data_IF_356087468491
#
_entry.id   IF_356087468491
#
_cell.length_a   1.000
_cell.length_b   1.000
_cell.length_c   1.000
_cell.angle_alpha   90.00
_cell.angle_beta   90.00
_cell.angle_gamma   90.00
#
_symmetry.space_group_name_H-M   'P 1'
#
loop_
_entity.id
_entity.type
_entity.pdbx_description
1 polymer ?
#
# COMPACT_ATOMS: atom_id res chain seq x y z
N UNK A 1 17.97 21.47 -19.98
CA UNK A 1 16.82 20.24 -19.97
C UNK A 1 15.54 20.54 -20.09
N UNK A 2 15.12 21.83 -19.34
CA UNK A 2 13.62 21.73 -18.69
C UNK A 2 13.19 22.38 -19.84
N UNK A 3 13.36 22.60 -20.89
CA UNK A 3 12.71 23.39 -22.40
C UNK A 3 12.05 22.55 -23.17
N UNK A 4 11.98 21.22 -23.06
CA UNK A 4 11.67 20.14 -23.66
C UNK A 4 9.98 19.43 -23.15
N UNK A 5 9.78 19.88 -21.65
CA UNK A 5 8.90 18.55 -21.02
C UNK A 5 7.54 19.74 -21.47
N UNK A 6 6.99 19.43 -22.56
CA UNK A 6 5.37 20.35 -22.34
C UNK A 6 4.77 20.62 -21.69
N UNK A 7 3.91 22.03 -21.02
CA UNK A 7 2.97 22.10 -20.11
C UNK A 7 2.05 20.79 -19.99
N UNK A 8 1.55 20.27 -21.04
CA UNK A 8 0.67 19.37 -20.69
C UNK A 8 1.27 18.18 -19.74
N UNK A 9 2.80 17.69 -20.01
CA UNK A 9 3.22 16.16 -19.67
C UNK A 9 3.76 17.27 -18.12
N UNK A 10 4.03 18.47 -17.52
CA UNK A 10 3.90 18.84 -16.74
C UNK A 10 3.25 18.79 -15.55
N UNK A 11 1.76 19.26 -16.17
CA UNK A 11 0.39 19.20 -15.93
C UNK A 11 0.06 17.98 -15.51
N UNK A 12 -0.17 17.03 -16.33
CA UNK A 12 -0.26 15.34 -16.24
C UNK A 12 0.18 14.68 -14.87
N UNK A 13 1.77 15.03 -14.72
CA UNK A 13 2.93 14.65 -13.72
C UNK A 13 2.10 15.24 -12.36
N UNK A 14 1.88 16.56 -12.42
CA UNK A 14 1.48 16.97 -11.23
C UNK A 14 0.32 16.31 -10.55
N UNK A 15 -0.91 16.40 -11.56
CA UNK A 15 -2.15 16.00 -11.10
C UNK A 15 -1.97 14.02 -10.78
N UNK A 16 -1.28 13.34 -11.49
CA UNK A 16 -1.19 11.98 -11.29
C UNK A 16 -0.38 12.02 -9.87
N UNK A 17 0.89 12.78 -9.66
CA UNK A 17 1.25 12.50 -8.03
C UNK A 17 0.52 12.86 -7.25
N UNK A 18 -0.07 14.42 -7.11
CA UNK A 18 -0.98 14.75 -6.33
C UNK A 18 -2.12 13.65 -6.14
N UNK A 19 -2.86 13.08 -6.70
CA UNK A 19 -3.80 11.78 -6.56
C UNK A 19 -3.28 10.60 -6.08
N UNK A 20 -2.02 10.26 -6.43
CA UNK A 20 -1.28 8.96 -5.73
C UNK A 20 -0.60 9.43 -4.14
N UNK A 21 -0.55 10.65 -4.08
CA UNK A 21 -0.12 11.09 -2.53
C UNK A 21 -1.28 11.17 -1.94
N UNK A 22 -2.32 11.84 -2.77
CA UNK A 22 -3.91 11.97 -1.96
C UNK A 22 -4.62 10.11 -0.98
N UNK A 23 -3.91 9.05 -2.26
CA UNK A 23 -4.85 8.11 -2.02
C UNK A 23 -3.62 7.38 -0.89
N UNK A 24 -2.67 7.56 -1.38
CA UNK A 24 -1.47 7.20 0.19
C UNK A 24 -1.51 7.75 1.33
N UNK A 25 -2.28 9.11 1.67
CA UNK A 25 -2.73 9.42 2.81
C UNK A 25 -3.87 8.88 3.32
N UNK A 26 -4.58 8.85 2.37
CA UNK A 26 -6.08 8.46 2.65
C UNK A 26 -6.10 7.03 3.28
N UNK A 27 -5.65 5.71 2.53
CA UNK A 27 -5.26 4.21 2.62
C UNK A 27 -4.47 4.28 4.14
N UNK A 28 -3.56 5.22 3.89
CA UNK A 28 -2.53 4.76 5.60
C UNK A 28 -3.92 5.61 6.82
N UNK A 29 -4.46 6.52 6.87
CA UNK A 29 -5.70 6.98 7.60
C UNK A 29 -6.58 6.25 7.79
N UNK A 30 -7.42 5.72 6.86
CA UNK A 30 -8.42 4.89 6.83
C UNK A 30 -8.17 3.14 7.58
N UNK A 31 -6.88 2.96 7.04
CA UNK A 31 -6.74 1.05 7.19
C UNK A 31 -6.13 1.32 8.63
N UNK A 32 -5.88 2.12 8.99
CA UNK A 32 -5.17 2.51 10.66
C UNK A 32 -6.25 2.50 11.21
N UNK A 33 -7.54 3.20 11.11
CA UNK A 33 -8.63 3.37 11.80
C UNK A 33 -9.99 2.12 11.71
N UNK A 34 -9.88 1.80 10.58
CA UNK A 34 -10.57 0.12 10.38
C UNK A 34 -10.20 -1.19 11.13
N UNK A 35 -8.56 -1.21 11.40
CA UNK A 35 -8.03 -1.89 12.21
C UNK A 35 -8.68 -1.78 13.78
N UNK A 36 -8.24 -0.12 14.09
CA UNK A 36 -8.49 0.18 15.36
C UNK A 36 -9.94 -0.26 15.55
N UNK A 37 -11.08 0.37 14.90
CA UNK A 37 -12.47 -0.17 14.91
C UNK A 37 -13.02 -1.43 15.15
N UNK A 38 -12.46 -1.86 13.89
CA UNK A 38 -13.11 -3.05 13.41
C UNK A 38 -12.38 -4.74 13.95
N UNK A 39 -11.47 -4.43 14.05
CA UNK A 39 -10.33 -5.90 14.63
C UNK A 39 -9.86 -5.57 15.74
N UNK A 40 -9.35 -5.19 16.49
CA UNK A 40 -9.32 -5.02 17.50
C UNK A 40 -8.45 -3.51 18.59
N UNK A 41 -9.29 -2.68 19.17
CA UNK A 41 -8.95 -1.61 19.74
C UNK A 41 -7.39 -1.65 20.56
N UNK A 42 -6.29 -2.26 19.62
CA UNK A 42 -4.78 -2.27 20.11
C UNK A 42 -3.97 -1.04 19.39
N UNK A 43 -3.55 0.20 20.24
CA UNK A 43 -2.96 0.71 19.72
C UNK A 43 -1.27 0.04 19.11
N UNK A 44 -0.98 -0.59 20.01
CA UNK A 44 0.33 -1.71 19.58
C UNK A 44 0.14 -2.36 18.15
N UNK A 45 -0.84 -2.67 17.84
CA UNK A 45 -0.65 -3.77 16.81
C UNK A 45 -1.24 -2.57 15.36
N UNK A 46 -1.66 -1.14 15.72
CA UNK A 46 -1.32 -0.20 14.75
C UNK A 46 -0.20 0.34 14.32
N UNK A 47 1.22 0.76 15.75
CA UNK A 47 1.95 1.11 15.92
C UNK A 47 2.79 0.10 14.93
N UNK A 48 2.69 -1.00 15.11
CA UNK A 48 3.84 -2.27 14.54
C UNK A 48 3.29 -1.97 12.86
N UNK A 49 1.81 -2.09 12.59
CA UNK A 49 1.81 -1.91 11.25
C UNK A 49 2.35 -1.06 10.82
N UNK A 50 2.17 0.05 11.22
CA UNK A 50 3.11 1.63 10.60
C UNK A 50 4.41 1.83 10.58
N UNK A 51 4.92 1.51 11.65
CA UNK A 51 6.52 0.64 11.65
C UNK A 51 6.73 -0.23 10.40
N UNK A 52 6.31 -1.30 10.37
CA UNK A 52 6.86 -2.11 9.39
C UNK A 52 6.37 -1.87 8.20
N UNK A 53 5.32 -1.17 7.78
CA UNK A 53 5.03 -0.43 6.41
C UNK A 53 5.98 0.56 5.86
N UNK A 54 6.50 1.14 6.70
CA UNK A 54 7.64 2.34 6.55
C UNK A 54 9.00 1.68 6.50
N UNK A 55 9.16 0.65 7.04
CA UNK A 55 10.27 -0.34 6.71
C UNK A 55 10.20 -1.06 4.79
N UNK A 56 9.02 -1.52 4.86
CA UNK A 56 8.25 -2.34 3.63
C UNK A 56 8.70 -0.90 2.53
N UNK A 57 8.29 -0.38 2.88
CA UNK A 57 8.43 1.06 1.79
C UNK A 57 9.87 1.38 1.43
N UNK A 58 10.37 1.75 2.09
CA UNK A 58 11.81 2.04 2.61
C UNK A 58 12.77 0.91 1.52
N UNK A 59 12.35 -0.27 1.84
CA UNK A 59 13.20 -1.15 1.21
C UNK A 59 12.99 -1.36 -0.29
N UNK A 60 11.70 -1.21 -0.67
CA UNK A 60 11.02 -1.45 -1.79
C UNK A 60 11.43 0.03 -2.39
N UNK A 61 11.33 0.84 -2.31
CA UNK A 61 11.80 2.39 -3.06
C UNK A 61 13.21 1.72 -3.48
N UNK A 62 14.19 1.49 -2.67
CA UNK A 62 15.53 1.20 -3.01
C UNK A 62 15.67 -0.16 -4.22
N UNK A 63 14.67 -1.21 -3.90
CA UNK A 63 14.87 -2.27 -4.99
C UNK A 63 14.78 -2.03 -5.41
N UNK A 64 13.15 -1.53 -6.00
CA UNK A 64 12.49 -1.38 -7.24
C UNK A 64 12.67 -0.35 -7.76
N UNK A 65 13.36 0.91 -7.54
CA UNK A 65 13.90 1.73 -7.83
C UNK A 65 15.34 1.79 -8.70
N UNK A 66 16.25 0.78 -8.26
CA UNK A 66 17.35 -0.18 -8.98
C UNK A 66 17.02 -0.58 -9.70
N UNK A 67 16.02 -1.53 -9.71
CA UNK A 67 15.66 -2.74 -10.63
C UNK A 67 14.73 -2.31 -11.53
N UNK A 68 13.62 -0.93 -11.59
CA UNK A 68 13.58 -0.34 -12.66
C UNK A 68 14.65 0.66 -13.67
N UNK A 69 15.75 1.06 -12.93
CA UNK A 69 16.37 1.78 -13.65
C UNK A 69 17.24 0.61 -14.61
N UNK A 70 17.82 -0.16 -14.35
CA UNK A 70 18.13 -1.51 -14.95
C UNK A 70 17.59 -2.11 -16.10
N UNK A 71 16.38 -2.16 -15.94
CA UNK A 71 15.48 -2.70 -16.91
C UNK A 71 14.74 -1.57 -18.07
N UNK A 72 15.23 -0.23 -17.51
CA UNK A 72 14.49 0.68 -18.78
C UNK A 72 13.20 1.16 -18.35
N UNK A 73 12.51 0.17 -18.10
CA UNK A 73 10.95 0.15 -18.36
C UNK A 73 10.36 0.75 -17.34
N UNK A 74 10.04 1.87 -16.85
CA UNK A 74 9.37 2.10 -15.83
C UNK A 74 7.61 2.26 -15.72
N UNK A 75 7.71 2.55 -17.24
CA UNK A 75 6.11 2.42 -17.41
C UNK A 75 4.93 1.58 -16.94
N UNK A 76 6.24 0.34 -17.73
CA UNK A 76 5.27 -1.40 -16.85
C UNK A 76 5.21 -1.20 -15.72
N UNK A 77 6.19 -1.00 -14.76
CA UNK A 77 6.13 -1.29 -13.39
C UNK A 77 5.38 -0.14 -12.51
N UNK A 78 4.84 1.06 -12.94
CA UNK A 78 3.98 2.18 -12.61
C UNK A 78 2.47 1.02 -12.76
N UNK A 79 2.29 0.89 -13.99
CA UNK A 79 0.90 0.60 -14.18
C UNK A 79 0.63 -0.49 -13.87
N UNK A 80 1.54 -1.64 -13.86
CA UNK A 80 1.38 -3.30 -12.63
C UNK A 80 1.11 -2.71 -11.66
N UNK A 81 2.34 -1.76 -11.03
CA UNK A 81 2.22 -1.45 -9.58
C UNK A 81 0.71 -1.01 -8.91
N UNK A 82 0.65 0.20 -9.47
CA UNK A 82 -0.73 0.65 -9.45
C UNK A 82 -2.33 -0.18 -9.86
N UNK A 83 -2.16 -1.17 -10.69
CA UNK A 83 -3.36 -2.37 -10.60
C UNK A 83 -3.12 -3.11 -9.44
N UNK A 84 -1.88 -3.89 -9.08
CA UNK A 84 -2.19 -4.75 -8.20
C UNK A 84 -2.21 -3.56 -6.84
N UNK A 85 -1.83 -2.60 -6.95
CA UNK A 85 -1.97 -1.90 -5.58
C UNK A 85 -3.71 -1.47 -5.06
N UNK A 86 -4.05 -1.48 -6.34
CA UNK A 86 -5.46 -0.93 -6.11
C UNK A 86 -6.40 -2.99 -5.71
N UNK A 87 -5.84 -3.19 -6.49
CA UNK A 87 -6.40 -5.00 -6.43
C UNK A 87 -6.52 -5.59 -4.20
N UNK A 88 -5.10 -5.35 -4.43
CA UNK A 88 -4.56 -5.29 -2.78
C UNK A 88 -5.62 -4.75 -1.96
N UNK A 89 -5.61 -3.75 -1.97
CA UNK A 89 -6.49 -2.47 -1.16
C UNK A 89 -8.35 -2.81 -1.22
N UNK A 90 -8.59 -3.66 -2.36
CA UNK A 90 -10.01 -4.02 -2.86
C UNK A 90 -10.32 -5.61 -1.61
N UNK A 91 -9.20 -6.38 -1.74
CA UNK A 91 -9.14 -7.78 -0.69
C UNK A 91 -8.75 -7.39 0.48
N UNK A 92 -8.21 -6.26 0.81
CA UNK A 92 -7.97 -5.86 2.06
C UNK A 92 -9.18 -5.39 2.76
N UNK A 93 -9.82 -4.78 2.01
CA UNK A 93 -11.63 -4.46 2.34
C UNK A 93 -11.97 -5.42 3.32
N UNK A 94 -12.36 -6.68 2.29
CA UNK A 94 -12.70 -8.18 2.57
C UNK A 94 -11.79 -8.21 4.42
N UNK A 95 -10.90 -7.91 4.63
CA UNK A 95 -10.46 -8.72 5.89
C UNK A 95 -10.97 -8.27 7.12
N UNK A 96 -12.09 -8.77 7.88
CA UNK A 96 -12.46 -8.87 8.79
C UNK A 96 -12.48 -9.84 10.07
N UNK A 97 -13.11 -9.42 11.33
CA UNK A 97 -13.74 -10.72 11.82
C UNK A 97 -14.44 -11.53 11.28
N UNK A 98 -15.43 -11.20 10.61
CA UNK A 98 -16.74 -11.57 10.47
C UNK A 98 -16.62 -12.24 9.08
N UNK A 99 -15.50 -11.84 8.07
CA UNK A 99 -15.20 -12.99 7.42
C UNK A 99 -14.11 -14.09 7.57
N UNK A 100 -12.94 -13.56 8.46
CA UNK A 100 -12.46 -14.54 8.74
C UNK A 100 -13.21 -15.80 9.60
N UNK A 101 -13.87 -15.02 10.58
CA UNK A 101 -14.66 -16.17 11.48
C UNK A 101 -15.91 -17.21 10.57
N UNK A 102 -16.33 -17.01 9.80
CA UNK A 102 -17.12 -17.91 8.12
C UNK A 102 -16.10 -18.91 7.82
N UNK A 103 -14.61 -18.16 7.60
CA UNK A 103 -13.33 -19.03 6.97
C UNK A 103 -13.12 -20.03 7.93
N UNK A 104 -12.67 -19.59 9.16
CA UNK A 104 -12.04 -20.34 10.44
C UNK A 104 -12.93 -20.78 11.51
N UNK A 105 -13.43 -21.56 11.94
CA UNK A 105 -14.17 -22.09 12.68
C UNK A 105 -13.62 -22.15 13.90
N UNK A 106 -13.23 -21.19 15.13
CA UNK A 106 -13.05 -21.35 16.41
C UNK A 106 -12.82 -20.02 17.34
N UNK A 107 -12.24 -19.98 18.22
CA UNK A 107 -12.59 -18.54 19.38
C UNK A 107 -12.37 -17.90 18.76
N UNK A 108 -13.33 -16.62 19.44
CA UNK A 108 -13.10 -15.34 18.74
C UNK A 108 -11.61 -14.67 19.05
N UNK A 109 -11.14 -15.11 20.47
CA UNK A 109 -9.39 -14.87 20.47
C UNK A 109 -8.70 -15.44 19.00
N UNK A 110 -8.48 -16.53 18.64
CA UNK A 110 -8.18 -16.60 17.90
C UNK A 110 -8.29 -16.24 16.26
N UNK A 111 -9.81 -15.98 16.13
CA UNK A 111 -10.43 -15.17 15.08
C UNK A 111 -9.54 -13.50 14.76
N UNK A 112 -9.78 -13.07 15.87
CA UNK A 112 -9.03 -11.62 16.24
C UNK A 112 -7.66 -11.92 15.87
N UNK A 113 -6.82 -12.95 16.78
CA UNK A 113 -5.46 -12.67 15.91
C UNK A 113 -5.33 -13.04 14.73
N UNK A 114 -5.92 -14.11 14.10
CA UNK A 114 -5.60 -14.70 12.73
C UNK A 114 -6.12 -13.01 11.79
N UNK A 115 -7.28 -12.27 12.24
CA UNK A 115 -7.19 -11.49 11.48
C UNK A 115 -6.34 -9.97 11.43
N UNK A 116 -5.60 -10.17 13.00
CA UNK A 116 -4.63 -8.99 13.12
C UNK A 116 -3.57 -9.12 12.08
N UNK A 117 -2.87 -10.61 12.12
CA UNK A 117 -2.20 -11.18 11.39
C UNK A 117 -2.01 -10.69 9.76
N UNK A 118 -3.33 -11.40 9.20
CA UNK A 118 -3.48 -11.31 7.95
C UNK A 118 -3.69 -9.36 7.83
N UNK A 119 -4.09 -8.67 8.60
CA UNK A 119 -3.94 -7.30 8.64
C UNK A 119 -2.34 -6.61 8.21
N UNK A 120 -1.95 -7.01 8.79
CA UNK A 120 -0.30 -6.46 8.89
C UNK A 120 0.07 -6.79 7.93
N UNK A 121 0.28 -8.08 7.58
CA UNK A 121 0.81 -9.16 6.13
C UNK A 121 0.31 -7.91 4.90
N UNK A 122 -1.19 -8.29 5.03
CA UNK A 122 -1.66 -7.52 4.04
C UNK A 122 -1.46 -5.64 3.38
N UNK A 123 -1.27 -5.27 4.78
CA UNK A 123 -1.00 -3.52 4.34
C UNK A 123 0.83 -3.53 4.34
N UNK A 124 1.75 -4.81 4.71
CA UNK A 124 3.19 -4.56 3.60
C UNK A 124 3.22 -5.04 2.74
N UNK A 125 1.98 -5.62 2.42
CA UNK A 125 1.92 -6.10 0.39
C UNK A 125 1.29 -5.25 -0.54
N UNK A 126 0.36 -4.07 0.32
CA UNK A 126 -0.20 -3.04 -0.27
C UNK A 126 0.97 -2.04 -0.26
N UNK A 127 1.75 -1.85 0.39
CA UNK A 127 2.78 -0.89 0.52
C UNK A 127 3.82 -1.11 -0.12
N UNK A 128 4.23 -2.74 -0.46
CA UNK A 128 5.16 -2.98 -1.34
C UNK A 128 4.77 -2.53 -2.68
N UNK A 129 3.48 -2.54 -2.95
CA UNK A 129 2.58 -1.98 -4.58
C UNK A 129 2.89 -1.12 -4.90
N UNK A 130 2.28 -0.31 -3.39
CA UNK A 130 1.88 1.11 -3.77
C UNK A 130 3.50 1.88 -3.82
N UNK A 131 4.28 1.95 -3.17
CA UNK A 131 5.78 2.12 -2.80
C UNK A 131 6.51 1.94 -4.55
N UNK A 132 6.62 0.97 -4.98
CA UNK A 132 6.82 0.42 -5.63
C UNK A 132 6.31 1.04 -7.18
N UNK A 133 5.03 1.21 -7.42
CA UNK A 133 4.58 2.21 -8.71
C UNK A 133 4.70 3.72 -8.16
N UNK A 134 4.72 4.17 -7.15
CA UNK A 134 4.49 5.57 -6.79
C UNK A 134 5.59 6.53 -6.08
N UNK A 135 6.25 5.77 -4.93
CA UNK A 135 8.07 6.04 -4.85
C UNK A 135 8.99 5.49 -5.82
N UNK A 136 9.06 4.38 -6.48
CA UNK A 136 10.41 4.05 -6.83
C UNK A 136 10.45 4.26 -8.34
N UNK A 137 9.35 4.26 -8.84
CA UNK A 137 8.87 4.38 -10.39
C UNK A 137 8.18 5.77 -10.61
N UNK A 138 7.33 6.39 -10.29
CA UNK A 138 6.57 7.66 -10.69
C UNK A 138 7.66 8.81 -10.19
N UNK A 139 8.49 8.89 -8.89
CA UNK A 139 9.15 9.90 -8.51
C UNK A 139 10.54 10.16 -8.24
N UNK A 140 11.19 8.82 -8.59
CA UNK A 140 12.49 8.96 -9.19
C UNK A 140 12.35 8.89 -10.72
#
# INVERSE_FOLDING_TARGET
>A
MLSKFGKRNFTVLMVFGLIGQIAWAVENMYFNLFVFETIAPDLDTVTLMVQLSGIVATVTTLLIGTVSDKIGNRRTFMWAGYVIWGVTVALFGYTSPKTVGAIFSGDMAKIVSITLTLAVIGDCVMTFFGSSANDACFNA
#
